data_IF_665273048893
#
_entry.id   IF_665273048893
#
_cell.length_a   1.000
_cell.length_b   1.000
_cell.length_c   1.000
_cell.angle_alpha   90.00
_cell.angle_beta   90.00
_cell.angle_gamma   90.00
#
_symmetry.space_group_name_H-M   'P 1'
#
loop_
_entity.id
_entity.type
_entity.pdbx_description
1 polymer ?
#
# COMPACT_ATOMS: atom_id res chain seq x y z
N UNK A 1 -41.13 -24.60 -57.10
CA UNK A 1 -40.61 -24.85 -56.01
C UNK A 1 -39.27 -25.11 -55.56
N UNK A 2 -38.28 -24.31 -56.02
CA UNK A 2 -36.92 -24.36 -55.79
C UNK A 2 -36.24 -22.88 -55.17
N UNK A 3 -36.96 -21.49 -55.16
CA UNK A 3 -36.68 -20.59 -54.20
C UNK A 3 -37.17 -20.48 -53.05
N UNK A 4 -38.50 -21.13 -52.24
CA UNK A 4 -38.80 -21.01 -51.02
C UNK A 4 -37.60 -21.53 -50.08
N UNK A 5 -36.97 -22.89 -50.56
CA UNK A 5 -36.58 -23.81 -50.07
C UNK A 5 -34.89 -23.16 -49.49
N UNK A 6 -33.90 -21.65 -49.83
CA UNK A 6 -33.45 -21.33 -49.90
C UNK A 6 -33.48 -20.41 -48.02
N UNK A 7 -34.72 -20.04 -48.27
CA UNK A 7 -34.78 -18.80 -46.95
C UNK A 7 -35.05 -19.90 -45.45
N UNK A 8 -35.32 -20.79 -45.75
CA UNK A 8 -35.49 -21.81 -44.53
C UNK A 8 -34.19 -22.49 -44.01
N UNK A 9 -32.97 -22.14 -45.21
CA UNK A 9 -31.54 -22.92 -44.58
C UNK A 9 -31.09 -21.30 -44.12
N UNK A 10 -31.22 -20.45 -44.63
CA UNK A 10 -30.37 -19.16 -44.10
C UNK A 10 -30.73 -18.77 -42.90
N UNK A 11 -32.12 -19.14 -41.92
CA UNK A 11 -32.80 -18.97 -41.02
C UNK A 11 -32.15 -20.17 -39.69
N UNK A 12 -31.83 -21.29 -40.21
CA UNK A 12 -31.06 -22.18 -39.59
C UNK A 12 -30.11 -21.53 -38.96
N UNK A 13 -28.95 -20.92 -39.49
CA UNK A 13 -27.64 -20.38 -39.35
C UNK A 13 -27.71 -19.04 -38.52
N UNK A 14 -28.37 -18.62 -37.76
CA UNK A 14 -28.78 -17.15 -36.71
C UNK A 14 -29.16 -17.79 -36.02
N UNK A 15 -29.09 -19.03 -35.11
CA UNK A 15 -29.39 -19.74 -34.03
C UNK A 15 -27.91 -20.51 -34.01
N UNK A 16 -27.15 -19.43 -33.85
CA UNK A 16 -25.61 -19.93 -33.27
C UNK A 16 -26.10 -20.09 -31.63
N UNK A 17 -26.05 -21.15 -30.99
CA UNK A 17 -25.91 -21.68 -30.06
C UNK A 17 -25.42 -20.22 -28.94
N UNK A 18 -26.25 -19.78 -28.10
CA UNK A 18 -25.87 -18.83 -27.26
C UNK A 18 -25.59 -19.99 -26.14
N UNK A 19 -24.46 -20.38 -26.63
CA UNK A 19 -22.94 -21.08 -25.29
C UNK A 19 -23.10 -19.75 -24.58
N UNK A 20 -23.81 -20.00 -23.75
CA UNK A 20 -23.76 -18.86 -22.53
C UNK A 20 -22.21 -19.55 -22.31
N UNK A 21 -21.27 -19.27 -22.45
CA UNK A 21 -20.03 -19.28 -21.76
C UNK A 21 -19.94 -18.72 -20.19
N UNK A 22 -20.40 -18.90 -19.76
CA UNK A 22 -19.86 -19.14 -18.06
C UNK A 22 -18.10 -18.67 -18.32
N UNK A 23 -18.17 -17.50 -19.06
CA UNK A 23 -16.54 -17.11 -18.59
C UNK A 23 -17.15 -16.10 -17.18
N UNK A 24 -16.48 -16.29 -15.72
CA UNK A 24 -16.47 -15.71 -14.99
C UNK A 24 -15.83 -14.07 -14.59
N UNK A 25 -16.55 -13.93 -15.92
CA UNK A 25 -16.13 -12.16 -15.74
C UNK A 25 -17.25 -11.51 -14.72
N UNK A 26 -16.83 -11.39 -13.31
CA UNK A 26 -16.83 -10.65 -12.26
C UNK A 26 -16.90 -9.32 -12.61
N UNK A 27 -16.08 -8.98 -13.67
CA UNK A 27 -16.22 -7.38 -14.06
C UNK A 27 -17.16 -6.93 -14.90
N UNK A 28 -18.12 -7.43 -15.05
CA UNK A 28 -19.61 -6.67 -15.89
C UNK A 28 -20.32 -6.29 -14.59
N UNK A 29 -20.29 -6.70 -13.71
CA UNK A 29 -21.24 -6.55 -12.19
C UNK A 29 -20.54 -5.14 -11.39
N UNK A 30 -19.35 -4.65 -12.08
CA UNK A 30 -18.64 -3.35 -11.13
C UNK A 30 -19.35 -2.26 -12.62
N UNK A 31 -19.86 -2.62 -13.90
CA UNK A 31 -20.20 -1.89 -14.74
C UNK A 31 -21.76 -1.36 -14.78
N UNK A 32 -22.44 -2.53 -13.92
CA UNK A 32 -23.93 -2.38 -13.54
C UNK A 32 -24.43 -1.87 -12.92
N UNK A 33 -24.08 0.00 -12.57
CA UNK A 33 -24.99 0.83 -12.32
C UNK A 33 -25.56 0.76 -10.98
N UNK A 34 -24.15 0.64 -9.44
CA UNK A 34 -24.31 1.27 -8.20
C UNK A 34 -23.35 2.70 -8.33
N UNK A 35 -23.70 3.69 -8.53
CA UNK A 35 -22.92 4.75 -8.11
C UNK A 35 -21.35 4.83 -7.99
N UNK A 36 -21.16 5.52 -8.90
CA UNK A 36 -19.19 6.02 -8.97
C UNK A 36 -19.06 6.98 -7.81
N UNK A 37 -17.84 6.48 -7.09
CA UNK A 37 -17.22 7.29 -5.70
C UNK A 37 -17.76 7.12 -4.72
N UNK A 38 -18.55 6.14 -4.39
CA UNK A 38 -19.19 6.23 -2.86
C UNK A 38 -18.33 4.91 -2.09
N UNK A 39 -17.59 4.20 -3.16
CA UNK A 39 -17.31 2.20 -2.82
C UNK A 39 -16.39 1.94 -2.29
N UNK A 40 -14.95 2.64 -2.45
CA UNK A 40 -13.80 1.92 -2.60
C UNK A 40 -13.45 0.99 -1.22
N UNK A 41 -13.54 2.01 -0.33
CA UNK A 41 -13.23 1.74 1.52
C UNK A 41 -14.46 0.37 1.74
N UNK A 42 -15.63 0.49 0.89
CA UNK A 42 -16.47 -0.24 1.75
C UNK A 42 -16.42 -1.81 0.69
N UNK A 43 -15.97 -1.63 -0.48
CA UNK A 43 -15.52 -2.80 -1.40
C UNK A 43 -14.04 -3.50 -1.60
N UNK A 44 -13.32 -3.51 -0.48
CA UNK A 44 -12.32 -4.33 -0.08
C UNK A 44 -11.85 -5.53 -1.07
N UNK A 45 -12.98 -5.92 -1.30
CA UNK A 45 -13.06 -7.71 -1.74
C UNK A 45 -13.14 -6.93 -3.43
N UNK A 46 -13.04 -5.76 -4.16
CA UNK A 46 -12.62 -5.93 -5.50
C UNK A 46 -10.98 -5.40 -5.17
N UNK A 47 -10.98 -4.65 -4.45
CA UNK A 47 -9.52 -4.31 -4.20
C UNK A 47 -8.63 -5.92 -4.07
N UNK A 48 -9.09 -6.99 -3.15
CA UNK A 48 -8.57 -7.83 -2.89
C UNK A 48 -8.70 -8.76 -3.74
N UNK A 49 -9.55 -9.09 -4.57
CA UNK A 49 -9.63 -9.79 -5.98
C UNK A 49 -8.77 -9.21 -6.78
N UNK A 50 -8.83 -7.97 -7.26
CA UNK A 50 -7.62 -6.94 -8.22
C UNK A 50 -6.28 -7.89 -7.63
N UNK A 51 -5.62 -7.92 -6.80
CA UNK A 51 -4.63 -7.79 -6.20
C UNK A 51 -4.06 -9.31 -6.24
N UNK A 52 -5.13 -9.88 -6.25
CA UNK A 52 -4.53 -11.60 -6.46
C UNK A 52 -4.76 -11.90 -7.38
N UNK A 53 -5.39 -11.54 -8.64
CA UNK A 53 -5.23 -11.52 -9.98
C UNK A 53 -4.01 -11.32 -10.52
N UNK A 54 -3.31 -10.27 -9.78
CA UNK A 54 -2.15 -9.85 -9.92
C UNK A 54 -0.75 -11.01 -9.68
N UNK A 55 -1.52 -11.21 -8.24
CA UNK A 55 -0.48 -11.99 -7.73
C UNK A 55 -0.24 -13.50 -8.63
N UNK A 56 -1.59 -14.06 -9.21
CA UNK A 56 -1.77 -15.29 -9.83
C UNK A 56 -1.17 -15.22 -10.96
N UNK A 57 -1.39 -14.24 -11.60
CA UNK A 57 -0.44 -14.04 -13.05
C UNK A 57 0.55 -14.22 -12.71
N UNK A 58 1.18 -13.01 -11.93
CA UNK A 58 2.62 -12.80 -11.74
C UNK A 58 3.25 -13.60 -11.00
N UNK A 59 3.29 -14.28 -10.37
CA UNK A 59 3.59 -14.99 -9.05
C UNK A 59 3.32 -16.57 -9.20
N UNK A 60 3.93 -17.25 -10.27
CA UNK A 60 2.75 -18.54 -9.90
C UNK A 60 3.44 -19.90 -9.61
N UNK A 61 4.66 -19.07 -8.56
CA UNK A 61 5.41 -20.11 -7.48
C UNK A 61 4.54 -19.94 -6.48
N UNK A 62 3.83 -19.21 -6.14
CA UNK A 62 2.54 -19.48 -5.07
C UNK A 62 1.72 -20.05 -5.12
N UNK A 63 1.28 -21.43 -4.81
CA UNK A 63 -0.09 -22.06 -5.23
C UNK A 63 -0.66 -21.93 -3.81
N UNK A 64 -0.22 -21.35 -2.67
CA UNK A 64 -1.50 -21.03 -2.02
C UNK A 64 -1.07 -19.62 -1.11
N UNK A 65 -1.71 -18.36 -0.71
CA UNK A 65 -1.48 -17.72 0.11
C UNK A 65 -2.82 -17.14 0.62
N UNK A 66 -2.69 -16.30 1.44
CA UNK A 66 -4.01 -15.23 2.32
C UNK A 66 -3.08 -14.16 1.50
N UNK A 67 -4.12 -12.98 1.66
CA UNK A 67 -4.14 -11.54 0.83
C UNK A 67 -5.07 -10.72 1.19
N UNK A 68 -4.68 -9.54 1.91
CA UNK A 68 -6.08 -8.95 2.23
C UNK A 68 -6.00 -7.13 2.24
N UNK A 69 -6.54 -6.39 2.12
CA UNK A 69 -6.21 -5.27 2.48
C UNK A 69 -5.97 -4.54 3.71
N UNK A 70 -4.67 -3.66 4.05
CA UNK A 70 -4.70 -3.54 5.23
C UNK A 70 -5.11 -1.82 5.57
N UNK A 71 -5.13 -1.29 4.30
CA UNK A 71 -5.86 0.08 4.38
C UNK A 71 -5.90 0.80 3.07
N UNK A 72 -6.36 2.16 2.71
CA UNK A 72 -5.96 2.64 1.70
C UNK A 72 -5.35 4.21 1.80
N UNK A 73 -4.16 4.40 1.58
CA UNK A 73 -3.71 5.34 1.85
C UNK A 73 -4.02 7.01 0.83
N UNK A 74 -4.27 8.23 1.01
CA UNK A 74 -4.69 9.53 0.03
C UNK A 74 -4.70 10.14 0.35
N UNK A 75 -3.92 11.41 0.43
CA UNK A 75 -3.18 12.56 0.84
C UNK A 75 -4.49 13.22 1.56
N UNK A 76 -4.34 12.46 2.62
CA UNK A 76 -5.42 13.24 3.91
C UNK A 76 -6.69 14.17 3.27
N UNK A 77 -7.05 13.41 1.56
CA UNK A 77 -8.16 13.41 1.53
C UNK A 77 -9.00 12.26 1.39
N UNK A 78 -10.60 12.11 1.71
CA UNK A 78 -11.26 10.98 1.76
C UNK A 78 -11.39 11.36 0.50
N UNK A 79 -10.94 9.56 -0.43
CA UNK A 79 -11.40 9.07 -1.63
C UNK A 79 -12.95 9.62 -2.29
N UNK A 80 -12.59 10.76 -2.63
CA UNK A 80 -14.10 11.65 -3.01
C UNK A 80 -13.89 11.82 -4.32
N UNK A 81 -14.93 10.92 -5.03
CA UNK A 81 -15.38 11.93 -6.89
C UNK A 81 -14.54 11.46 -7.97
N UNK A 82 -13.22 12.07 -7.53
CA UNK A 82 -12.61 11.53 -9.03
C UNK A 82 -11.08 11.34 -8.97
N UNK A 83 -11.29 10.22 -8.44
CA UNK A 83 -9.71 8.86 -8.77
C UNK A 83 -8.55 9.41 -8.30
N UNK A 84 -8.87 9.81 -7.09
CA UNK A 84 -7.56 10.54 -6.19
C UNK A 84 -6.14 9.83 -6.04
N UNK A 85 -5.24 9.99 -6.26
CA UNK A 85 -3.74 9.18 -5.98
C UNK A 85 -4.04 8.00 -5.08
N UNK A 86 -3.86 7.14 -5.21
CA UNK A 86 -4.40 6.21 -3.89
C UNK A 86 -3.29 5.43 -3.73
N UNK A 87 -2.53 5.11 -2.42
CA UNK A 87 -1.61 4.00 -1.94
C UNK A 87 -2.45 2.85 -1.36
N UNK A 88 -2.40 1.71 -2.13
CA UNK A 88 -3.21 0.40 -1.17
C UNK A 88 -2.13 -0.55 -0.95
N UNK A 89 -2.32 -0.44 0.43
CA UNK A 89 -0.85 -1.59 0.79
C UNK A 89 -1.87 -2.95 0.82
N UNK A 90 -1.20 -4.05 0.87
CA UNK A 90 -2.28 -5.05 0.66
C UNK A 90 -0.86 -6.45 1.39
N UNK A 91 -1.30 -6.97 2.65
CA UNK A 91 -1.02 -8.39 3.55
C UNK A 91 -1.58 -9.45 2.76
N UNK A 92 -0.03 -9.57 2.21
CA UNK A 92 0.39 -11.16 1.64
C UNK A 92 1.03 -12.02 2.59
N UNK A 93 0.43 -12.93 2.84
CA UNK A 93 1.30 -14.37 3.69
C UNK A 93 0.88 -15.46 2.73
N UNK A 94 2.25 -16.18 2.43
CA UNK A 94 1.84 -17.55 2.25
C UNK A 94 1.65 -18.24 3.01
N UNK A 95 0.82 -19.50 2.42
CA UNK A 95 0.17 -20.46 3.19
C UNK A 95 0.73 -21.86 2.99
N UNK A 96 0.64 -22.67 3.82
CA UNK A 96 1.48 -24.32 3.36
C UNK A 96 0.61 -25.20 4.04
N UNK A 97 0.19 -26.04 3.29
CA UNK A 97 -1.23 -26.91 3.73
C UNK A 97 -2.16 -25.98 4.38
N UNK A 98 -2.58 -25.23 3.90
CA UNK A 98 -3.59 -24.04 4.23
C UNK A 98 -3.21 -23.48 5.73
N UNK A 99 -2.20 -23.71 6.00
CA UNK A 99 -1.79 -22.69 7.18
C UNK A 99 -1.02 -21.64 6.86
N UNK A 100 -1.00 -20.59 7.61
CA UNK A 100 -0.28 -19.18 7.22
C UNK A 100 1.20 -19.43 8.09
N UNK A 101 2.23 -19.03 6.92
CA UNK A 101 3.63 -19.04 7.49
C UNK A 101 3.84 -17.81 7.06
N UNK A 102 5.62 -17.77 8.06
CA UNK A 102 6.14 -16.43 8.66
C UNK A 102 6.88 -15.53 7.06
N UNK A 103 6.72 -16.26 6.02
CA UNK A 103 7.13 -15.39 4.66
C UNK A 103 5.70 -14.61 4.15
N UNK A 104 5.91 -13.40 4.53
CA UNK A 104 5.18 -11.93 4.31
C UNK A 104 5.65 -11.14 3.43
N UNK A 105 4.78 -10.91 2.80
CA UNK A 105 4.87 -9.92 1.65
C UNK A 105 4.04 -8.34 1.47
N UNK A 106 4.77 -7.32 1.08
CA UNK A 106 3.47 -6.54 0.92
C UNK A 106 3.49 -6.17 -1.05
N UNK A 107 2.01 -6.63 -0.78
CA UNK A 107 1.98 -5.91 -2.47
C UNK A 107 1.07 -4.66 -2.37
N UNK A 108 2.09 -3.64 -3.17
CA UNK A 108 1.41 -2.32 -3.04
C UNK A 108 0.43 -2.11 -4.56
N UNK A 109 0.05 -1.33 -4.45
CA UNK A 109 -0.40 -0.34 -5.54
C UNK A 109 -0.51 1.00 -5.13
N UNK A 110 -0.04 1.34 -6.09
CA UNK A 110 0.36 2.99 -6.36
C UNK A 110 -1.30 3.10 -7.61
N UNK A 111 -1.87 3.86 -7.78
CA UNK A 111 -2.98 4.54 -8.47
C UNK A 111 -3.18 5.69 -8.82
N UNK A 112 -2.37 6.00 -9.66
CA UNK A 112 -2.56 7.64 -10.54
C UNK A 112 -4.00 8.44 -10.44
N UNK A 113 -3.42 9.67 -10.82
CA UNK A 113 -5.01 10.11 -10.44
C UNK A 113 -5.85 10.01 -11.75
N UNK A 114 -7.32 9.79 -11.57
CA UNK A 114 -8.04 9.09 -12.73
C UNK A 114 -8.27 7.77 -12.86
N UNK A 115 -7.61 7.00 -11.83
CA UNK A 115 -7.86 5.33 -12.43
C UNK A 115 -9.23 4.55 -11.93
N UNK A 116 -9.60 5.41 -11.56
CA UNK A 116 -11.16 5.50 -11.50
C UNK A 116 -11.74 6.60 -11.76
N UNK A 117 -13.15 5.63 -13.26
CA UNK A 117 -13.48 7.26 -13.63
C UNK A 117 -14.83 6.35 -14.00
N UNK A 118 -15.79 7.32 -15.18
CA UNK A 118 -16.98 6.46 -15.11
C UNK A 118 -17.11 5.77 -16.11
N UNK A 119 -16.15 4.99 -16.73
CA UNK A 119 -16.00 3.93 -17.47
C UNK A 119 -15.32 2.30 -16.64
N UNK A 120 -14.82 2.68 -15.22
CA UNK A 120 -14.47 1.67 -14.65
C UNK A 120 -13.03 2.08 -13.94
N UNK A 121 -11.99 0.72 -14.37
CA UNK A 121 -10.55 0.98 -13.70
C UNK A 121 -9.56 0.84 -14.55
N UNK A 122 -9.08 2.02 -15.02
CA UNK A 122 -8.05 2.15 -15.67
C UNK A 122 -6.51 1.91 -15.48
N UNK A 123 -6.72 0.58 -15.98
CA UNK A 123 -5.34 -0.79 -15.19
C UNK A 123 -4.11 0.03 -15.99
N UNK A 124 -3.74 1.11 -16.79
CA UNK A 124 -2.69 1.70 -17.08
C UNK A 124 -2.35 2.75 -16.07
N UNK A 125 -3.09 3.13 -15.54
CA UNK A 125 -2.69 3.69 -14.38
C UNK A 125 -2.38 3.16 -13.10
N UNK A 126 -2.33 2.03 -12.50
CA UNK A 126 -2.30 1.32 -11.90
C UNK A 126 -0.43 0.63 -11.64
N UNK A 127 0.25 0.94 -10.72
CA UNK A 127 1.38 0.89 -10.92
C UNK A 127 1.50 -0.32 -9.12
N UNK A 128 2.10 -1.35 -9.76
CA UNK A 128 2.73 -2.25 -9.15
C UNK A 128 3.79 -2.79 -7.73
N UNK A 129 3.81 -3.01 -7.12
CA UNK A 129 5.02 -3.41 -6.64
C UNK A 129 5.01 -4.34 -5.61
N UNK A 130 5.94 -5.11 -5.16
CA UNK A 130 6.62 -6.50 -4.01
C UNK A 130 7.17 -6.29 -3.82
N UNK A 131 6.76 -6.00 -2.24
CA UNK A 131 7.95 -5.68 -0.96
C UNK A 131 8.28 -6.28 0.09
N UNK A 132 9.50 -6.75 0.16
CA UNK A 132 9.61 -7.56 1.66
C UNK A 132 10.20 -6.37 2.54
N UNK A 133 9.64 -7.61 3.95
CA UNK A 133 10.37 -7.02 4.98
C UNK A 133 11.39 -5.73 5.09
N UNK A 134 12.59 -6.63 4.41
CA UNK A 134 14.10 -5.92 4.11
C UNK A 134 13.82 -4.26 3.44
N UNK A 135 13.18 -4.75 2.10
CA UNK A 135 12.97 -3.16 1.12
C UNK A 135 11.82 -2.20 2.07
N UNK A 136 10.94 -2.77 2.95
CA UNK A 136 9.68 -2.19 3.74
C UNK A 136 11.22 -1.11 5.26
N UNK A 137 11.90 -2.15 5.91
CA UNK A 137 12.51 -1.56 6.87
C UNK A 137 13.37 -0.50 6.66
N UNK A 138 13.75 -0.62 5.26
CA UNK A 138 14.76 -0.20 3.99
C UNK A 138 14.55 1.74 4.57
N UNK A 139 12.89 1.54 3.87
CA UNK A 139 12.24 2.56 3.73
C UNK A 139 11.83 3.65 5.31
N UNK A 140 11.25 2.69 5.95
CA UNK A 140 10.94 3.22 7.42
C UNK A 140 12.71 3.96 7.96
N UNK A 141 13.67 3.27 7.87
CA UNK A 141 15.08 3.79 8.27
C UNK A 141 15.48 4.92 7.72
N UNK A 142 15.46 4.96 6.21
CA UNK A 142 15.44 6.27 5.58
C UNK A 142 14.62 7.74 5.67
N UNK A 143 13.47 6.93 5.85
CA UNK A 143 12.72 8.11 6.00
C UNK A 143 12.86 8.49 7.52
N UNK A 144 13.06 7.95 8.96
CA UNK A 144 13.20 8.25 9.86
C UNK A 144 14.69 9.17 10.12
N UNK A 145 15.74 8.53 8.95
CA UNK A 145 17.22 9.60 9.00
C UNK A 145 16.86 10.38 8.62
N UNK A 146 16.06 10.41 7.34
CA UNK A 146 15.49 12.09 6.75
C UNK A 146 14.77 13.11 7.51
N UNK A 147 13.67 12.46 8.26
CA UNK A 147 12.93 13.23 9.11
C UNK A 147 13.65 13.32 10.74
N UNK A 148 15.22 13.05 10.60
CA UNK A 148 15.79 13.64 12.05
C UNK A 148 16.78 14.72 12.33
N UNK A 149 17.37 15.19 13.03
CA UNK A 149 18.42 15.88 13.48
C UNK A 149 19.64 15.19 13.38
N UNK A 150 19.73 13.91 13.75
CA UNK A 150 20.64 12.94 13.70
C UNK A 150 20.91 12.85 12.50
N UNK A 151 21.95 12.66 12.07
CA UNK A 151 22.80 12.22 10.70
C UNK A 151 23.82 11.03 11.08
N UNK A 152 23.11 10.03 10.96
CA UNK A 152 23.66 8.99 11.50
C UNK A 152 23.88 7.69 9.76
N UNK A 153 24.63 6.68 10.00
CA UNK A 153 24.71 5.60 9.47
C UNK A 153 24.01 4.27 10.08
N UNK A 154 22.82 3.56 10.11
CA UNK A 154 21.87 2.69 10.25
C UNK A 154 22.46 1.26 9.90
N UNK A 155 23.24 0.49 10.60
CA UNK A 155 23.23 -0.82 9.97
C UNK A 155 22.38 -1.85 10.53
N UNK A 156 22.14 -2.77 9.84
CA UNK A 156 21.32 -4.09 10.03
C UNK A 156 19.61 -2.96 10.82
N UNK A 157 19.54 -2.47 10.78
CA UNK A 157 18.15 -1.42 10.92
C UNK A 157 18.39 -1.18 12.75
N UNK A 158 19.44 -1.70 13.27
CA UNK A 158 19.76 -1.11 14.63
C UNK A 158 19.10 0.40 14.87
N UNK A 159 18.70 1.17 15.44
CA UNK A 159 18.48 2.56 15.79
C UNK A 159 19.44 3.03 16.98
N UNK A 160 20.03 3.58 17.25
CA UNK A 160 20.65 4.63 18.94
C UNK A 160 19.10 4.86 19.61
N UNK A 161 19.24 4.68 21.20
CA UNK A 161 18.36 5.33 21.82
C UNK A 161 18.67 7.04 22.29
N UNK A 162 18.33 7.64 21.73
CA UNK A 162 18.07 8.98 22.42
C UNK A 162 17.44 9.34 23.51
N UNK A 163 17.45 9.54 24.51
CA UNK A 163 16.93 10.63 25.68
C UNK A 163 16.80 11.82 25.90
N UNK A 164 15.65 12.25 26.16
CA UNK A 164 15.61 13.80 26.88
C UNK A 164 15.96 13.84 27.45
N UNK A 165 16.80 15.20 27.70
CA UNK A 165 17.46 16.06 28.56
C UNK A 165 15.97 16.34 29.85
N UNK A 166 16.46 15.98 31.17
CA UNK A 166 15.70 16.45 31.88
C UNK A 166 15.60 18.56 32.31
N UNK A 167 16.91 18.75 32.25
CA UNK A 167 16.53 20.43 31.85
C UNK A 167 16.10 21.27 30.62
N UNK A 168 15.73 20.10 29.77
CA UNK A 168 15.21 21.02 28.57
C UNK A 168 14.44 20.15 27.19
N UNK A 169 13.07 20.50 27.22
CA UNK A 169 12.42 19.65 26.45
C UNK A 169 12.75 19.43 24.93
N UNK A 170 13.94 20.11 24.92
CA UNK A 170 14.48 20.09 23.27
C UNK A 170 15.76 19.55 22.84
N UNK A 171 16.26 19.47 23.63
CA UNK A 171 18.11 18.91 23.83
C UNK A 171 17.64 17.14 23.88
N UNK A 172 18.35 16.34 23.19
CA UNK A 172 18.23 14.87 23.28
C UNK A 172 19.68 14.24 23.24
N UNK A 173 20.15 13.80 23.95
CA UNK A 173 21.33 12.85 24.53
C UNK A 173 21.03 11.47 23.72
N UNK A 174 22.59 11.20 23.15
CA UNK A 174 22.80 9.97 22.98
C UNK A 174 23.17 8.89 23.92
N UNK A 175 22.41 7.87 24.13
CA UNK A 175 22.66 6.24 25.13
C UNK A 175 23.19 5.41 24.38
N UNK A 176 24.10 5.39 24.14
CA UNK A 176 25.45 5.14 23.17
C UNK A 176 25.04 3.50 23.64
N UNK A 177 24.61 2.99 24.47
CA UNK A 177 24.99 1.21 24.96
C UNK A 177 22.98 0.73 24.65
N UNK A 178 22.14 2.04 24.33
CA UNK A 178 21.41 1.15 23.85
C UNK A 178 20.50 1.41 22.39
N UNK A 179 20.07 0.17 21.64
CA UNK A 179 20.03 0.14 20.34
C UNK A 179 18.65 -0.66 20.45
N UNK A 180 17.93 -0.70 19.17
CA UNK A 180 16.65 -0.96 19.21
C UNK A 180 16.57 -1.44 17.68
N UNK A 181 15.65 -2.93 17.40
CA UNK A 181 15.69 -2.84 15.96
C UNK A 181 14.61 -2.23 15.56
N UNK A 182 14.73 -1.69 14.31
CA UNK A 182 13.67 -1.05 13.48
C UNK A 182 12.14 -1.84 13.58
N UNK A 183 11.90 -3.44 13.61
CA UNK A 183 10.87 -4.10 13.50
C UNK A 183 9.91 -3.71 15.18
N UNK A 184 10.62 -3.23 16.20
CA UNK A 184 10.20 -2.94 17.12
C UNK A 184 9.73 -1.76 17.53
N UNK A 185 9.88 -1.00 16.56
CA UNK A 185 9.62 0.38 16.69
C UNK A 185 8.10 0.82 16.33
N UNK A 186 7.62 1.94 17.12
CA UNK A 186 6.45 2.18 16.85
C UNK A 186 6.56 3.84 15.70
N UNK A 187 6.46 4.13 14.83
CA UNK A 187 6.41 5.64 13.92
C UNK A 187 5.41 6.31 14.46
N UNK A 188 6.09 7.26 15.51
CA UNK A 188 5.10 8.68 15.22
C UNK A 188 5.23 9.75 15.07
N UNK A 189 4.51 10.93 15.06
CA UNK A 189 4.97 12.43 14.70
C UNK A 189 6.29 12.94 14.90
N UNK A 190 6.41 12.86 16.34
CA UNK A 190 7.80 13.14 17.22
C UNK A 190 9.20 12.43 17.27
N UNK A 191 8.84 11.02 16.42
CA UNK A 191 9.79 10.24 16.42
C UNK A 191 9.76 8.34 16.27
N UNK A 192 10.31 7.78 16.63
CA UNK A 192 10.32 6.84 16.74
C UNK A 192 10.05 6.15 17.89
N UNK A 193 9.41 5.20 18.38
CA UNK A 193 8.93 5.16 19.76
C UNK A 193 9.33 3.90 20.04
N UNK A 194 10.07 3.16 21.48
CA UNK A 194 9.63 1.97 21.84
C UNK A 194 8.63 1.91 23.00
N UNK A 195 7.21 1.31 22.85
CA UNK A 195 6.08 1.41 23.65
C UNK A 195 5.87 3.03 23.32
N UNK A 196 5.85 3.74 25.00
CA UNK A 196 5.61 4.88 24.92
C UNK A 196 6.29 6.36 24.75
N UNK A 197 7.60 5.21 25.07
CA UNK A 197 8.54 6.65 24.61
C UNK A 197 9.15 6.67 23.87
N UNK A 198 9.83 7.69 23.55
CA UNK A 198 10.45 8.44 22.12
C UNK A 198 11.81 7.78 22.31
N UNK A 199 12.72 6.78 21.34
CA UNK A 199 14.29 6.53 21.39
C UNK A 199 14.85 7.06 19.91
N UNK A 200 14.01 7.85 19.21
CA UNK A 200 14.70 8.39 18.24
C UNK A 200 13.67 9.60 17.48
N UNK A 201 14.18 10.95 17.60
CA UNK A 201 13.65 11.72 17.46
C UNK A 201 13.49 12.89 16.06
N UNK A 202 12.16 12.94 15.66
CA UNK A 202 12.29 13.91 14.36
C UNK A 202 12.12 15.10 14.71
N UNK A 203 12.30 15.93 13.44
CA UNK A 203 11.91 17.19 13.80
C UNK A 203 10.55 17.55 13.83
N UNK A 204 10.49 18.85 14.29
CA UNK A 204 9.17 19.85 14.38
C UNK A 204 8.61 20.62 13.45
N UNK A 205 8.63 19.91 12.04
CA UNK A 205 7.93 20.50 10.40
C UNK A 205 7.17 21.13 10.67
N UNK A 206 6.72 22.80 9.71
CA UNK A 206 5.78 22.92 10.03
C UNK A 206 4.79 22.27 8.45
N UNK A 207 3.49 22.96 8.23
CA UNK A 207 3.10 22.44 7.47
C UNK A 207 3.66 22.75 5.88
N UNK A 208 4.15 23.89 5.47
CA UNK A 208 4.45 23.99 4.51
C UNK A 208 6.29 23.55 3.96
N UNK A 209 6.67 22.95 4.93
CA UNK A 209 8.16 22.32 5.13
C UNK A 209 8.24 20.76 4.60
N UNK A 210 9.08 20.61 3.18
CA UNK A 210 9.44 19.86 3.18
C UNK A 210 10.76 19.11 3.27
N UNK A 211 10.94 18.05 3.43
CA UNK A 211 12.60 17.44 3.27
C UNK A 211 12.34 16.27 2.48
N UNK A 212 13.06 15.78 1.22
CA UNK A 212 12.98 15.17 0.48
C UNK A 212 14.78 14.03 0.51
N UNK A 213 13.90 13.07 -0.10
CA UNK A 213 15.37 12.15 -0.30
C UNK A 213 15.39 10.80 -1.79
N UNK A 214 16.31 10.91 -2.59
CA UNK A 214 15.71 9.67 -3.45
C UNK A 214 15.79 8.54 -2.78
N UNK A 215 14.68 6.93 -2.42
CA UNK A 215 14.46 5.95 -2.34
C UNK A 215 15.29 5.28 -3.44
N UNK A 216 14.56 4.92 -4.52
CA UNK A 216 15.13 4.45 -5.78
C UNK A 216 15.32 5.15 -6.91
N UNK A 217 15.57 4.38 -8.19
CA UNK A 217 15.55 5.20 -9.32
C UNK A 217 13.53 5.16 -10.02
N UNK A 218 12.96 5.01 -9.31
CA UNK A 218 11.46 5.25 -9.42
C UNK A 218 10.71 5.90 -8.37
N UNK A 219 11.00 6.05 -7.27
CA UNK A 219 10.42 6.95 -6.29
C UNK A 219 11.73 7.74 -4.92
N UNK A 220 11.12 8.77 -5.00
CA UNK A 220 11.84 9.76 -4.34
C UNK A 220 10.71 9.67 -2.66
N UNK A 221 11.10 9.50 -1.15
CA UNK A 221 10.68 9.85 -0.37
C UNK A 221 10.64 10.90 0.46
N UNK A 222 9.48 12.05 0.71
CA UNK A 222 9.35 13.10 1.62
C UNK A 222 8.74 12.77 2.90
N UNK A 223 9.41 13.65 3.95
CA UNK A 223 8.82 14.35 5.14
C UNK A 223 7.34 15.90 4.40
N UNK A 224 6.54 15.56 5.34
CA UNK A 224 5.52 16.48 5.22
C UNK A 224 4.74 16.30 6.56
N UNK A 225 4.32 17.30 7.32
CA UNK A 225 3.75 17.40 8.64
C UNK A 225 4.02 15.85 10.00
N UNK A 226 5.19 15.80 9.51
CA UNK A 226 5.55 14.26 10.42
C UNK A 226 4.98 12.97 9.99
N UNK A 227 4.44 13.00 8.61
CA UNK A 227 4.14 12.52 7.80
C UNK A 227 5.11 11.56 6.61
N UNK A 228 4.82 10.81 6.41
CA UNK A 228 5.57 9.67 5.29
C UNK A 228 4.97 9.84 3.88
N UNK A 229 5.79 10.91 2.64
CA UNK A 229 5.50 11.26 1.58
C UNK A 229 6.41 10.05 0.41
N UNK A 230 5.34 9.69 -0.68
CA UNK A 230 5.91 8.54 -1.36
C UNK A 230 5.96 9.46 -3.02
N UNK A 231 7.05 10.08 -3.64
CA UNK A 231 6.70 10.58 -4.95
C UNK A 231 7.11 10.12 -6.05
N UNK A 232 6.52 8.98 -6.88
CA UNK A 232 6.29 8.60 -7.64
C UNK A 232 6.92 9.49 -9.29
N UNK A 233 8.05 8.34 -9.72
CA UNK A 233 9.07 10.10 -10.67
C UNK A 233 8.31 9.68 -12.15
N UNK A 234 7.61 8.48 -12.49
CA UNK A 234 7.18 7.98 -14.00
C UNK A 234 5.93 8.89 -14.12
N UNK A 235 5.43 9.11 -13.11
CA UNK A 235 3.87 9.65 -12.94
C UNK A 235 3.56 11.18 -12.17
N UNK A 236 4.84 11.19 -11.50
CA UNK A 236 4.68 12.61 -10.86
C UNK A 236 3.28 13.02 -9.59
N UNK A 237 3.31 11.90 -8.79
CA UNK A 237 2.20 11.59 -8.01
C UNK A 237 2.78 12.00 -6.75
N UNK A 238 2.20 12.73 -6.07
CA UNK A 238 2.84 13.08 -4.28
C UNK A 238 1.57 12.15 -3.66
N UNK A 239 2.18 11.02 -2.81
CA UNK A 239 0.89 10.53 -1.86
C UNK A 239 1.66 10.32 -0.20
N UNK A 240 0.86 11.10 0.56
CA UNK A 240 0.76 11.32 1.66
C UNK A 240 0.30 9.87 2.54
N UNK A 241 1.13 9.03 3.04
CA UNK A 241 0.84 8.00 4.10
C UNK A 241 0.30 8.65 5.30
N UNK A 242 -1.36 8.40 6.11
CA UNK A 242 -1.00 8.10 7.43
C UNK A 242 -0.20 7.58 8.40
N UNK A 243 0.30 8.30 9.48
CA UNK A 243 1.20 7.45 10.47
C UNK A 243 -0.08 6.19 10.76
N UNK A 244 -1.36 6.03 10.79
CA UNK A 244 -1.85 4.78 11.41
C UNK A 244 -1.72 3.66 10.16
N UNK A 245 -1.50 3.99 9.17
CA UNK A 245 -1.64 3.06 8.17
C UNK A 245 -0.06 2.76 8.09
N UNK A 246 0.77 3.70 7.97
CA UNK A 246 2.41 3.05 8.26
C UNK A 246 2.00 1.87 9.39
N UNK A 247 1.81 2.32 10.89
CA UNK A 247 2.04 1.62 11.46
C UNK A 247 1.41 0.28 11.27
N UNK A 248 0.19 0.35 10.68
CA UNK A 248 -0.53 -1.09 10.60
C UNK A 248 0.21 -1.84 9.51
N UNK A 249 1.11 -1.72 8.45
CA UNK A 249 1.83 -2.17 7.50
C UNK A 249 2.96 -2.72 8.30
N UNK A 250 3.97 -1.72 9.05
CA UNK A 250 4.72 -2.00 9.34
C UNK A 250 5.12 -2.91 10.63
N UNK A 251 3.70 -3.19 11.32
CA UNK A 251 3.54 -4.21 12.48
C UNK A 251 3.39 -5.28 11.43
N UNK A 252 2.66 -5.54 10.62
CA UNK A 252 2.07 -6.45 9.57
C UNK A 252 3.36 -7.00 9.18
N UNK A 253 4.05 -6.68 8.66
CA UNK A 253 5.34 -6.76 8.24
C UNK A 253 6.20 -7.65 8.66
N UNK A 254 6.46 -7.25 9.69
CA UNK A 254 7.50 -7.16 10.93
C UNK A 254 6.75 -7.96 12.06
N UNK A 255 6.13 -8.92 11.74
CA UNK A 255 5.15 -10.26 12.86
C UNK A 255 4.53 -9.88 13.43
N UNK A 256 4.40 -8.53 13.85
CA UNK A 256 3.62 -8.00 14.71
C UNK A 256 2.61 -8.30 15.25
N UNK A 257 1.91 -8.41 16.12
CA UNK A 257 0.12 -8.40 16.21
C UNK A 257 -0.18 -6.89 16.04
N UNK A 258 -1.19 -6.35 15.12
CA UNK A 258 -2.05 -5.87 14.71
C UNK A 258 -2.43 -5.45 15.89
N UNK A 259 -2.76 -4.11 16.43
CA UNK A 259 -2.91 -3.31 17.79
C UNK A 259 -4.53 -3.59 17.07
N UNK A 260 -5.75 -4.45 18.07
CA UNK A 260 -6.99 -4.29 17.66
C UNK A 260 -7.73 -3.32 18.64
N UNK A 261 -8.20 -2.63 17.77
CA UNK A 261 -8.90 -1.34 18.53
C UNK A 261 -9.72 -1.82 19.32
N UNK A 262 -9.44 -1.07 20.73
CA UNK A 262 -10.41 -1.43 21.72
C UNK A 262 -11.82 -0.39 21.19
#
# INVERSE_FOLDING_TARGET
>A
MKQIIILILVAKFSLFNQVKAQNDDIWAVAAAGVGLAIAIEKNKEILENLAANYVMKNFPEYDEFNLKVIGIGGGGKKISGEGTVSFVPFAFTQLKDGKLTDNRKLILLFASKGWINKFGVDYTRLKWQVWDVNKWNKLITQYSLLNSPFKLTITGGLFPTYRQKISSNLDWELDANNFNKISDLNISSTGLKLKNKIVFPFYNLEGDDYIVEDFNNEIKIFVNEGSLGIFLKDTYDSILISRNLINKVHNFINGRKMAEKN
#
